data_IF_271543533102
#
_entry.id   IF_271543533102
#
_cell.length_a   1.000
_cell.length_b   1.000
_cell.length_c   1.000
_cell.angle_alpha   90.00
_cell.angle_beta   90.00
_cell.angle_gamma   90.00
#
_symmetry.space_group_name_H-M   'P 1'
#
loop_
_entity.id
_entity.type
_entity.pdbx_description
1 polymer ?
#
# COMPACT_ATOMS: atom_id res chain seq x y z
N UNK A 1 54.29 31.98 -18.75
CA UNK A 1 54.90 33.85 -17.93
C UNK A 1 54.55 33.07 -16.73
N UNK A 2 55.56 33.44 -15.88
CA UNK A 2 56.19 33.39 -13.97
C UNK A 2 55.15 34.12 -13.31
N UNK A 3 54.97 33.50 -12.20
CA UNK A 3 54.17 33.10 -11.22
C UNK A 3 54.13 34.00 -9.49
N UNK A 4 53.55 33.30 -8.94
CA UNK A 4 54.27 33.73 -6.79
C UNK A 4 53.51 34.69 -6.68
N UNK A 5 52.93 34.00 -5.43
CA UNK A 5 53.74 33.22 -3.96
C UNK A 5 52.55 32.92 -2.97
N UNK A 6 52.90 32.44 -2.26
CA UNK A 6 52.37 30.94 -1.23
C UNK A 6 52.18 32.00 0.18
N UNK A 7 51.46 31.23 1.22
CA UNK A 7 52.09 30.85 2.82
C UNK A 7 50.85 30.14 3.20
N UNK A 8 50.60 28.84 4.00
CA UNK A 8 50.74 28.64 5.02
C UNK A 8 49.77 29.07 5.96
N UNK A 9 49.13 28.12 7.59
CA UNK A 9 49.44 27.17 7.78
C UNK A 9 48.09 26.70 8.69
N UNK A 10 47.80 25.67 8.99
CA UNK A 10 47.70 24.56 9.87
C UNK A 10 46.82 24.74 10.93
N UNK A 11 46.14 23.88 11.63
CA UNK A 11 45.73 23.18 13.03
C UNK A 11 44.08 23.79 13.69
N UNK A 12 43.50 23.45 13.82
CA UNK A 12 43.09 21.79 14.65
C UNK A 12 42.01 21.45 14.80
N UNK A 13 41.68 20.26 15.09
CA UNK A 13 40.36 19.85 15.77
C UNK A 13 39.69 20.13 16.99
N UNK A 14 38.35 19.81 16.69
CA UNK A 14 37.46 19.15 17.51
C UNK A 14 37.46 20.16 19.35
N UNK A 15 36.48 20.92 20.14
CA UNK A 15 35.35 20.36 20.68
C UNK A 15 34.74 21.58 21.53
N UNK A 16 33.03 21.47 21.60
CA UNK A 16 32.72 21.98 22.34
C UNK A 16 32.50 23.31 22.26
N UNK A 17 31.03 23.85 22.54
CA UNK A 17 30.23 24.72 23.79
C UNK A 17 28.95 24.28 23.37
N UNK A 18 27.82 23.62 24.03
CA UNK A 18 26.24 23.34 24.31
C UNK A 18 25.31 24.42 24.16
N UNK A 19 24.49 24.52 23.56
CA UNK A 19 22.50 24.00 23.96
C UNK A 19 22.37 25.06 25.01
N UNK A 20 20.95 25.97 24.75
CA UNK A 20 20.09 24.85 24.89
C UNK A 20 18.94 25.33 24.05
N UNK A 21 17.40 24.91 23.07
CA UNK A 21 17.44 23.62 23.90
C UNK A 21 16.23 23.25 22.63
N UNK A 22 15.22 22.74 23.06
CA UNK A 22 13.63 21.55 22.18
C UNK A 22 14.62 20.45 21.59
N UNK A 23 15.00 19.24 22.39
CA UNK A 23 14.94 18.16 21.63
C UNK A 23 13.35 17.33 21.69
N UNK A 24 12.85 17.30 20.27
CA UNK A 24 12.14 16.19 20.03
C UNK A 24 13.23 15.54 19.22
N UNK A 25 13.80 14.18 19.16
CA UNK A 25 14.62 12.83 18.53
C UNK A 25 13.10 12.07 18.84
N UNK A 26 12.35 12.10 17.46
CA UNK A 26 11.73 11.07 17.46
C UNK A 26 12.12 10.01 17.21
N UNK A 27 12.41 8.98 18.41
CA UNK A 27 13.33 7.71 18.21
C UNK A 27 11.93 6.64 18.18
N UNK A 28 11.99 6.16 17.02
CA UNK A 28 10.96 4.44 16.70
C UNK A 28 11.65 3.85 16.62
N UNK A 29 11.73 3.25 18.14
CA UNK A 29 12.39 1.45 17.76
C UNK A 29 11.31 0.75 17.03
N UNK A 30 11.64 0.50 15.73
CA UNK A 30 11.12 -0.69 14.97
C UNK A 30 11.35 -1.65 15.18
N UNK A 31 10.75 -2.62 16.51
CA UNK A 31 10.95 -3.92 17.10
C UNK A 31 10.11 -4.43 15.92
N UNK A 32 11.06 -5.09 14.22
CA UNK A 32 9.99 -6.30 13.65
C UNK A 32 11.11 -7.38 14.33
N UNK A 33 9.94 -8.25 14.79
CA UNK A 33 10.41 -9.61 15.03
C UNK A 33 10.99 -10.77 13.85
N UNK A 34 11.87 -10.89 13.87
CA UNK A 34 12.54 -11.54 12.46
C UNK A 34 12.97 -12.46 13.97
N UNK A 35 12.10 -13.95 13.98
CA UNK A 35 12.64 -15.11 14.35
C UNK A 35 13.13 -16.08 13.65
N UNK A 36 14.69 -16.14 13.94
CA UNK A 36 15.48 -17.04 13.81
C UNK A 36 16.01 -17.46 14.73
N UNK A 37 15.36 -19.21 14.61
CA UNK A 37 16.11 -20.15 16.06
C UNK A 37 17.58 -19.83 15.61
N UNK A 38 18.55 -19.20 16.49
CA UNK A 38 19.77 -20.07 17.21
C UNK A 38 20.70 -18.76 18.40
N UNK A 39 20.20 -19.63 19.50
CA UNK A 39 21.36 -18.57 20.55
C UNK A 39 21.99 -17.57 20.03
N UNK A 40 20.98 -16.28 20.96
CA UNK A 40 22.01 -15.15 21.15
C UNK A 40 22.62 -14.92 22.68
N UNK A 41 24.09 -15.83 22.64
CA UNK A 41 24.72 -16.14 24.30
C UNK A 41 25.08 -14.40 25.12
N UNK A 42 24.03 -14.69 26.01
CA UNK A 42 24.90 -13.63 26.64
C UNK A 42 26.08 -13.22 26.63
N UNK A 43 26.97 -12.03 26.20
CA UNK A 43 28.08 -11.47 26.40
C UNK A 43 27.42 -10.52 27.48
N UNK A 44 27.59 -10.88 28.91
CA UNK A 44 27.66 -9.84 29.81
C UNK A 44 28.91 -9.91 30.64
N UNK A 45 29.99 -8.71 30.19
CA UNK A 45 30.92 -8.39 31.10
C UNK A 45 31.41 -7.36 30.15
N UNK A 46 30.96 -5.93 31.07
CA UNK A 46 32.14 -4.79 31.15
C UNK A 46 31.54 -3.73 32.20
N UNK A 47 31.53 -3.95 33.66
CA UNK A 47 30.98 -2.62 34.29
C UNK A 47 31.39 -1.28 33.66
N UNK A 48 30.28 -0.45 33.31
CA UNK A 48 29.92 1.48 33.18
C UNK A 48 28.49 0.95 32.91
N UNK A 49 28.03 2.06 34.01
CA UNK A 49 26.71 2.29 34.27
C UNK A 49 26.12 2.93 33.06
N UNK A 50 25.37 2.41 32.65
CA UNK A 50 24.67 2.44 31.28
C UNK A 50 24.02 3.66 31.36
N UNK A 51 23.76 4.78 30.57
CA UNK A 51 22.59 5.79 31.17
C UNK A 51 21.52 5.41 30.02
N UNK A 52 21.11 4.53 29.19
CA UNK A 52 20.56 3.53 28.90
C UNK A 52 19.98 2.47 29.03
N UNK A 53 20.29 2.54 30.40
CA UNK A 53 19.34 0.92 31.35
C UNK A 53 17.69 1.31 31.61
N UNK A 54 17.80 2.43 31.75
CA UNK A 54 16.19 2.96 32.23
C UNK A 54 15.28 2.65 31.12
N UNK A 55 15.91 3.58 29.84
CA UNK A 55 15.43 3.41 28.59
C UNK A 55 15.40 1.94 27.73
N UNK A 56 16.37 1.19 28.14
CA UNK A 56 16.05 -0.55 27.99
C UNK A 56 15.09 -0.87 28.90
N UNK A 57 15.01 -0.51 29.63
CA UNK A 57 14.10 -1.37 31.10
C UNK A 57 12.80 -1.00 30.62
N UNK A 58 12.56 0.37 30.22
CA UNK A 58 10.98 1.51 29.98
C UNK A 58 10.63 1.02 28.36
N UNK A 59 11.25 0.25 27.75
CA UNK A 59 11.53 -0.52 26.30
C UNK A 59 10.98 -1.91 26.56
N UNK A 60 11.48 -2.72 27.57
CA UNK A 60 11.68 -3.87 27.84
C UNK A 60 10.27 -4.27 28.88
N UNK A 61 9.93 -2.89 29.83
CA UNK A 61 8.62 -3.39 30.52
C UNK A 61 7.39 -3.85 29.64
N UNK A 62 6.34 -5.03 29.75
CA UNK A 62 5.69 -5.50 28.98
C UNK A 62 5.95 -5.96 27.87
N UNK A 63 7.11 -6.12 27.74
CA UNK A 63 7.26 -7.46 26.34
C UNK A 63 7.89 -8.92 27.20
N UNK A 64 6.82 -9.59 26.56
CA UNK A 64 7.15 -10.94 27.17
C UNK A 64 8.35 -11.94 26.69
N UNK A 65 9.26 -12.06 26.71
CA UNK A 65 10.61 -12.64 26.24
C UNK A 65 10.55 -14.58 26.84
N UNK A 66 10.00 -14.91 25.62
CA UNK A 66 9.76 -16.26 25.92
C UNK A 66 8.90 -17.09 25.22
N UNK A 67 9.25 -18.48 25.28
CA UNK A 67 8.73 -19.59 23.55
C UNK A 67 7.18 -19.35 24.06
N UNK A 68 6.19 -18.90 22.98
CA UNK A 68 5.06 -18.70 22.81
C UNK A 68 4.69 -19.46 21.70
N UNK A 69 3.19 -20.48 21.62
CA UNK A 69 3.23 -21.36 20.11
C UNK A 69 3.31 -20.70 19.11
N UNK A 70 3.85 -21.90 18.35
CA UNK A 70 3.93 -21.49 16.82
C UNK A 70 2.41 -20.92 15.84
N UNK A 71 2.03 -19.47 15.55
CA UNK A 71 1.04 -19.28 14.68
C UNK A 71 0.77 -20.91 13.78
N UNK A 72 -0.32 -20.96 14.06
CA UNK A 72 -0.94 -22.40 13.42
C UNK A 72 -2.31 -21.55 11.56
N UNK A 73 -2.62 -20.87 12.34
CA UNK A 73 -3.76 -20.30 11.56
C UNK A 73 -3.87 -18.97 10.89
N UNK A 74 -3.79 -18.27 10.10
CA UNK A 74 -4.64 -17.22 9.96
C UNK A 74 -6.23 -16.48 10.47
N UNK A 75 -6.33 -15.26 10.74
CA UNK A 75 -6.99 -15.01 11.38
C UNK A 75 -8.59 -14.99 10.56
N UNK A 76 -8.28 -14.41 9.28
CA UNK A 76 -9.64 -14.17 8.36
C UNK A 76 -9.64 -15.40 7.57
N UNK A 77 -8.85 -16.30 7.54
CA UNK A 77 -9.14 -17.61 6.52
C UNK A 77 -9.76 -18.83 7.36
N UNK A 78 -9.96 -18.79 8.63
CA UNK A 78 -11.25 -19.44 9.77
C UNK A 78 -12.23 -19.27 9.18
N UNK A 79 -12.61 -20.61 8.86
CA UNK A 79 -14.29 -20.70 8.62
C UNK A 79 -14.97 -21.92 9.09
N UNK A 80 -16.28 -21.86 8.82
CA UNK A 80 -16.93 -23.57 9.61
C UNK A 80 -16.22 -24.58 9.58
N UNK A 81 -15.55 -24.77 8.54
CA UNK A 81 -14.70 -26.41 8.54
C UNK A 81 -13.99 -26.55 9.41
N UNK A 82 -13.58 -25.27 10.11
CA UNK A 82 -12.26 -25.07 11.66
C UNK A 82 -13.02 -25.85 12.65
N UNK A 83 -14.17 -25.46 12.74
CA UNK A 83 -15.13 -26.14 13.95
C UNK A 83 -14.60 -26.87 14.85
N UNK A 84 -14.14 -26.71 16.06
CA UNK A 84 -13.40 -27.60 17.24
C UNK A 84 -12.13 -27.66 16.54
N UNK A 85 -11.55 -27.04 16.23
CA UNK A 85 -10.63 -27.33 16.08
C UNK A 85 -9.69 -26.53 17.08
N UNK A 86 -8.36 -26.92 17.66
CA UNK A 86 -7.31 -26.16 18.62
C UNK A 86 -6.51 -25.13 17.78
N UNK A 87 -6.20 -24.17 17.84
CA UNK A 87 -6.00 -23.05 16.80
C UNK A 87 -4.90 -21.86 17.87
N UNK A 88 -3.70 -21.74 17.29
CA UNK A 88 -2.61 -20.69 17.70
C UNK A 88 -2.97 -19.48 16.76
N UNK A 89 -3.05 -18.34 16.94
CA UNK A 89 -3.13 -17.43 16.35
C UNK A 89 -2.40 -16.18 16.87
N UNK A 90 -2.10 -15.50 15.90
CA UNK A 90 -1.08 -14.12 16.17
C UNK A 90 -1.68 -12.79 15.84
N UNK A 91 -1.87 -11.91 16.08
CA UNK A 91 -2.15 -10.97 15.51
C UNK A 91 -2.17 -9.13 16.46
N UNK A 92 -2.97 -8.33 15.99
CA UNK A 92 -3.04 -6.91 16.45
C UNK A 92 -4.21 -7.04 17.45
N UNK A 93 -4.28 -6.87 18.83
CA UNK A 93 -5.80 -6.59 19.53
C UNK A 93 -6.49 -5.48 18.70
N UNK A 94 -7.58 -5.58 18.35
CA UNK A 94 -8.24 -4.52 18.66
C UNK A 94 -9.24 -3.95 19.18
N UNK A 95 -10.00 -3.13 19.80
CA UNK A 95 -10.95 -2.41 20.93
C UNK A 95 -11.65 -3.69 21.66
N UNK A 96 -11.48 -4.04 22.78
CA UNK A 96 -11.17 -5.17 23.77
C UNK A 96 -13.11 -4.72 23.99
N UNK A 97 -14.14 -5.43 24.14
CA UNK A 97 -15.13 -5.01 24.22
C UNK A 97 -15.85 -6.04 25.83
N UNK A 98 -15.99 -5.45 26.88
CA UNK A 98 -16.18 -5.89 27.99
C UNK A 98 -18.13 -5.88 28.17
N UNK A 99 -18.35 -6.86 28.14
CA UNK A 99 -20.07 -6.66 28.53
C UNK A 99 -20.39 -7.26 30.15
N UNK A 100 -19.34 -7.88 30.62
CA UNK A 100 -19.30 -8.20 32.13
C UNK A 100 -18.14 -9.02 32.68
N UNK A 101 -17.83 -9.27 33.70
CA UNK A 101 -16.32 -9.93 34.06
C UNK A 101 -16.56 -11.10 33.94
N UNK A 102 -17.10 -11.86 33.03
CA UNK A 102 -17.51 -13.11 33.01
C UNK A 102 -17.64 -13.02 31.62
N UNK A 103 -17.45 -12.12 30.66
CA UNK A 103 -17.88 -12.25 28.98
C UNK A 103 -17.35 -10.90 28.39
N UNK A 104 -16.40 -11.03 27.56
CA UNK A 104 -14.74 -10.57 27.17
C UNK A 104 -14.98 -11.01 25.56
N UNK A 105 -15.13 -9.57 24.42
CA UNK A 105 -14.92 -10.03 23.49
C UNK A 105 -14.03 -9.19 22.93
N UNK A 106 -12.39 -9.99 22.37
CA UNK A 106 -11.77 -9.17 21.35
C UNK A 106 -11.55 -9.57 20.42
N UNK A 107 -11.40 -8.63 19.30
CA UNK A 107 -11.46 -8.73 17.51
C UNK A 107 -9.98 -8.84 17.84
N UNK A 108 -9.18 -9.88 17.04
CA UNK A 108 -7.92 -10.18 17.18
C UNK A 108 -7.94 -10.00 15.57
N UNK A 109 -7.36 -9.11 14.78
CA UNK A 109 -6.56 -9.17 13.17
C UNK A 109 -5.14 -9.04 12.96
N UNK A 110 -4.92 -9.81 11.83
CA UNK A 110 -3.83 -9.97 10.75
C UNK A 110 -4.12 -9.42 9.73
N UNK A 111 -3.30 -10.03 9.12
CA UNK A 111 -2.90 -9.16 7.40
C UNK A 111 -3.98 -9.96 6.83
N UNK A 112 -4.90 -11.25 6.93
CA UNK A 112 -5.62 -11.71 6.38
C UNK A 112 -6.77 -11.45 6.53
N UNK A 113 -7.19 -10.76 7.99
CA UNK A 113 -8.28 -10.44 8.22
C UNK A 113 -8.51 -10.33 10.25
N UNK A 114 -10.37 -10.10 10.27
CA UNK A 114 -10.02 -10.36 11.91
C UNK A 114 -10.96 -11.36 12.19
N UNK A 115 -10.74 -11.95 13.34
CA UNK A 115 -11.30 -13.12 13.55
C UNK A 115 -11.83 -12.32 15.20
N UNK A 116 -13.29 -12.59 15.88
CA UNK A 116 -13.56 -12.74 17.28
C UNK A 116 -12.93 -13.73 17.94
N UNK A 117 -12.02 -13.34 18.60
CA UNK A 117 -12.24 -14.14 20.49
C UNK A 117 -12.87 -13.74 21.48
N UNK A 118 -13.19 -14.88 22.12
CA UNK A 118 -14.05 -14.73 23.33
C UNK A 118 -13.58 -15.36 24.58
N UNK A 119 -13.65 -14.70 25.65
CA UNK A 119 -13.78 -14.83 27.25
C UNK A 119 -14.76 -15.34 27.79
N UNK A 120 -15.19 -16.58 28.21
CA UNK A 120 -16.82 -17.19 28.91
C UNK A 120 -16.80 -17.45 30.03
N UNK A 121 -17.55 -17.21 31.27
CA UNK A 121 -17.45 -18.03 32.40
C UNK A 121 -16.36 -17.35 33.22
N UNK A 122 -16.61 -18.32 34.23
CA UNK A 122 -15.97 -17.28 35.99
C UNK A 122 -15.12 -18.24 36.42
N UNK A 123 -14.68 -19.97 35.74
CA UNK A 123 -13.56 -20.80 35.91
C UNK A 123 -12.26 -20.22 36.06
N UNK A 124 -11.56 -21.41 37.17
CA UNK A 124 -9.99 -20.58 37.48
C UNK A 124 -9.21 -21.01 36.72
N UNK A 125 -9.11 -21.28 35.78
CA UNK A 125 -8.79 -21.64 34.58
C UNK A 125 -8.37 -20.94 33.69
N UNK A 126 -9.64 -20.07 33.56
CA UNK A 126 -9.68 -18.15 32.34
C UNK A 126 -9.32 -17.27 33.25
N UNK A 127 -9.40 -17.15 35.00
CA UNK A 127 -8.30 -15.86 35.63
C UNK A 127 -7.09 -15.27 34.96
N UNK A 128 -6.35 -16.28 34.76
CA UNK A 128 -5.18 -16.04 34.15
C UNK A 128 -4.98 -15.19 32.73
N UNK A 129 -5.85 -15.55 32.12
CA UNK A 129 -6.17 -14.54 30.98
C UNK A 129 -6.98 -13.34 30.97
N UNK A 130 -8.06 -14.01 31.64
CA UNK A 130 -8.60 -12.33 32.37
C UNK A 130 -8.20 -11.37 32.87
N UNK A 131 -6.95 -11.40 33.66
CA UNK A 131 -6.08 -10.81 34.27
C UNK A 131 -5.07 -9.85 32.84
N UNK A 132 -4.94 -10.77 32.37
CA UNK A 132 -3.94 -10.30 31.46
C UNK A 132 -4.35 -9.73 30.24
N UNK A 133 -5.99 -9.60 29.68
CA UNK A 133 -6.78 -8.71 28.98
C UNK A 133 -7.40 -7.87 29.38
N UNK A 134 -7.42 -7.60 30.89
CA UNK A 134 -8.01 -6.13 31.30
C UNK A 134 -6.93 -5.19 31.28
N UNK A 135 -5.90 -5.60 31.33
CA UNK A 135 -4.69 -4.65 30.85
C UNK A 135 -4.14 -4.24 29.22
N UNK A 136 -5.03 -5.05 28.32
CA UNK A 136 -4.67 -4.87 27.08
C UNK A 136 -5.20 -3.97 26.36
N UNK A 137 -4.24 -2.81 25.87
CA UNK A 137 -4.43 -1.70 25.16
C UNK A 137 -4.70 -2.20 23.72
N UNK A 138 -5.28 -1.01 23.19
CA UNK A 138 -5.77 -1.21 21.50
C UNK A 138 -4.42 -1.72 20.56
N UNK A 139 -4.40 -2.27 19.63
CA UNK A 139 -2.98 -2.58 18.70
C UNK A 139 -1.97 -3.15 19.18
N UNK A 140 -2.25 -3.81 20.82
CA UNK A 140 -0.88 -4.43 20.97
C UNK A 140 -0.86 -5.71 20.32
N UNK A 141 -0.13 -6.50 20.28
CA UNK A 141 0.85 -7.98 19.83
C UNK A 141 0.77 -8.86 20.69
N UNK A 142 -0.69 -10.03 20.39
CA UNK A 142 -0.85 -10.70 21.13
C UNK A 142 -0.83 -12.23 20.51
N UNK A 143 -0.32 -12.84 20.67
CA UNK A 143 -1.13 -14.46 20.44
C UNK A 143 -2.10 -15.47 21.64
N UNK A 144 -2.88 -15.44 20.87
CA UNK A 144 -4.21 -16.55 21.56
C UNK A 144 -3.76 -18.15 21.18
N UNK A 145 -4.50 -18.89 22.13
CA UNK A 145 -5.31 -20.25 21.99
C UNK A 145 -6.18 -20.54 22.25
N UNK A 146 -6.57 -21.26 21.21
CA UNK A 146 -8.53 -21.37 21.74
C UNK A 146 -8.62 -22.50 20.69
N UNK A 147 -10.18 -22.58 20.76
CA UNK A 147 -11.00 -23.37 20.38
C UNK A 147 -11.70 -22.58 19.33
N UNK A 148 -11.52 -23.22 18.10
CA UNK A 148 -13.00 -22.47 17.41
C UNK A 148 -14.45 -23.14 17.40
N UNK A 149 -15.65 -21.89 17.74
CA UNK A 149 -16.56 -22.65 18.04
C UNK A 149 -17.44 -21.71 17.30
N UNK A 150 -18.74 -22.21 16.58
CA UNK A 150 -19.70 -21.38 16.65
C UNK A 150 -20.12 -20.35 16.79
N UNK A 151 -20.38 -19.35 16.42
CA UNK A 151 -21.22 -18.21 17.48
C UNK A 151 -22.74 -18.86 17.31
N UNK A 152 -23.23 -18.21 18.25
CA UNK A 152 -25.09 -18.00 18.34
C UNK A 152 -25.50 -17.72 17.32
N UNK A 153 -26.90 -18.02 16.38
CA UNK A 153 -27.54 -17.81 15.30
C UNK A 153 -27.77 -16.52 15.14
N UNK A 154 -28.34 -16.10 16.43
CA UNK A 154 -28.21 -14.66 16.74
C UNK A 154 -27.06 -13.12 16.65
N UNK A 155 -25.63 -13.94 16.26
CA UNK A 155 -24.89 -13.15 16.76
C UNK A 155 -23.44 -13.27 15.53
N UNK A 156 -24.41 -14.35 14.63
CA UNK A 156 -23.30 -13.91 13.20
C UNK A 156 -23.48 -12.70 12.90
N UNK A 157 -22.03 -12.67 12.16
CA UNK A 157 -21.89 -11.29 11.48
C UNK A 157 -21.16 -11.33 9.90
N UNK A 158 -22.42 -11.01 8.99
CA UNK A 158 -22.41 -11.17 7.76
C UNK A 158 -21.31 -10.24 7.03
N UNK A 159 -21.06 -9.20 7.65
CA UNK A 159 -20.39 -8.31 6.77
C UNK A 159 -18.69 -9.11 7.52
N UNK A 160 -18.10 -10.01 7.83
CA UNK A 160 -16.76 -10.77 8.10
C UNK A 160 -16.84 -12.01 8.08
N UNK A 161 -16.09 -12.34 7.47
CA UNK A 161 -15.81 -13.66 6.37
C UNK A 161 -15.99 -14.65 7.45
N UNK A 162 -15.18 -14.09 8.72
CA UNK A 162 -15.10 -14.83 10.00
C UNK A 162 -16.26 -15.18 10.80
N UNK A 163 -17.26 -14.48 10.32
CA UNK A 163 -18.73 -14.19 10.94
C UNK A 163 -19.74 -14.85 11.53
N UNK A 164 -19.47 -15.89 11.17
CA UNK A 164 -19.84 -17.51 11.72
C UNK A 164 -19.41 -18.16 12.96
N UNK A 165 -18.02 -17.82 13.10
CA UNK A 165 -17.19 -18.69 14.00
C UNK A 165 -16.77 -17.76 15.09
N UNK A 166 -16.13 -18.00 16.09
CA UNK A 166 -15.49 -17.07 17.08
C UNK A 166 -14.60 -18.36 17.67
N UNK A 167 -13.18 -18.08 18.53
CA UNK A 167 -12.63 -18.15 19.26
C UNK A 167 -12.87 -18.47 20.84
N UNK A 168 -13.32 -19.40 21.14
CA UNK A 168 -13.14 -19.79 22.87
C UNK A 168 -11.52 -19.53 23.22
N UNK A 169 -11.04 -18.13 23.93
CA UNK A 169 -10.12 -18.41 24.25
C UNK A 169 -9.58 -19.38 25.73
N UNK A 170 -8.32 -19.93 25.46
CA UNK A 170 -7.60 -20.93 26.78
C UNK A 170 -6.59 -20.15 27.24
N UNK A 171 -5.60 -19.74 26.18
CA UNK A 171 -4.52 -18.68 26.26
C UNK A 171 -4.39 -17.61 26.03
N UNK A 172 -3.61 -16.55 26.81
CA UNK A 172 -3.49 -15.62 25.63
C UNK A 172 -2.06 -15.02 26.25
N UNK A 173 -0.79 -14.56 25.33
CA UNK A 173 0.08 -14.09 25.67
C UNK A 173 0.52 -12.59 25.58
N UNK A 174 0.48 -11.88 25.64
CA UNK A 174 0.73 -10.36 25.07
C UNK A 174 2.42 -10.25 24.95
N UNK A 175 2.60 -10.23 23.39
CA UNK A 175 4.23 -10.44 22.90
C UNK A 175 4.62 -9.16 22.76
N UNK A 176 3.69 -7.83 22.89
CA UNK A 176 4.02 -6.31 22.66
C UNK A 176 2.79 -5.51 23.39
N UNK A 177 3.35 -4.69 24.12
CA UNK A 177 1.80 -3.87 24.44
C UNK A 177 2.32 -2.66 23.94
N UNK A 178 0.40 -2.15 23.48
CA UNK A 178 0.81 -0.37 23.30
C UNK A 178 1.14 0.31 24.48
N UNK A 179 2.11 0.65 24.46
CA UNK A 179 2.40 2.25 25.73
C UNK A 179 1.62 3.28 25.86
N UNK A 180 1.71 3.77 24.32
CA UNK A 180 1.30 5.15 24.13
C UNK A 180 -0.22 4.88 23.70
N UNK A 181 -0.93 6.31 24.25
CA UNK A 181 -2.26 6.70 23.64
C UNK A 181 -1.80 6.87 21.56
N UNK A 182 -2.53 5.68 20.72
CA UNK A 182 -2.62 5.78 19.37
C UNK A 182 -2.82 7.37 19.14
N UNK A 183 -2.32 7.82 18.08
CA UNK A 183 -3.54 8.91 17.24
C UNK A 183 -4.57 8.46 16.51
N UNK A 184 -4.64 7.39 16.20
CA UNK A 184 -5.66 6.89 15.54
C UNK A 184 -5.53 5.59 15.59
N UNK A 185 -6.89 4.75 15.49
CA UNK A 185 -6.76 3.37 15.44
C UNK A 185 -6.99 2.62 13.66
N UNK A 186 -6.29 1.54 13.04
CA UNK A 186 -6.12 1.60 12.33
C UNK A 186 -8.18 0.59 11.51
N UNK A 187 -8.75 0.23 13.00
CA UNK A 187 -10.04 -0.56 12.79
C UNK A 187 -11.20 1.08 12.48
N UNK A 188 -10.94 2.48 13.19
CA UNK A 188 -11.57 3.25 12.55
C UNK A 188 -12.49 3.54 11.58
N UNK A 189 -13.74 3.82 11.12
CA UNK A 189 -14.16 4.33 10.03
C UNK A 189 -13.66 5.63 9.46
N UNK A 190 -13.83 6.44 10.05
CA UNK A 190 -13.35 7.49 10.24
C UNK A 190 -11.89 8.20 9.98
N UNK A 191 -11.53 8.87 8.92
CA UNK A 191 -10.26 8.93 8.60
C UNK A 191 -9.98 9.95 9.64
N UNK A 192 -9.04 10.12 10.20
CA UNK A 192 -7.88 11.45 11.41
C UNK A 192 -6.93 11.78 9.49
N UNK A 193 -6.82 13.51 9.54
CA UNK A 193 -6.19 14.19 8.92
C UNK A 193 -4.67 13.05 7.77
N UNK A 194 -4.81 13.91 6.77
CA UNK A 194 -3.72 12.87 6.26
C UNK A 194 -2.27 13.05 6.71
N UNK A 195 -2.14 14.44 7.16
CA UNK A 195 -0.73 14.49 7.40
C UNK A 195 -0.82 13.71 9.58
N UNK A 196 -1.27 13.40 9.76
CA UNK A 196 -1.78 12.58 11.13
C UNK A 196 -0.97 11.13 10.07
N UNK A 197 -2.08 10.67 9.24
CA UNK A 197 -1.89 9.47 8.70
C UNK A 197 -0.40 9.13 8.17
N UNK A 198 0.27 10.12 7.65
CA UNK A 198 1.66 10.16 6.74
C UNK A 198 2.69 10.23 7.99
N UNK A 199 2.63 11.30 8.80
CA UNK A 199 3.23 10.81 10.41
C UNK A 199 3.56 9.64 11.15
N UNK A 200 2.28 8.51 10.94
CA UNK A 200 1.99 7.56 11.35
C UNK A 200 1.69 6.35 10.71
N UNK A 201 2.82 6.16 9.28
CA UNK A 201 2.48 5.94 8.24
C UNK A 201 2.28 4.11 8.32
N UNK A 202 3.38 4.17 9.32
CA UNK A 202 3.36 2.31 9.81
C UNK A 202 2.41 1.64 10.34
N UNK A 203 1.48 2.59 11.29
CA UNK A 203 -0.28 2.34 11.74
C UNK A 203 -1.17 2.53 10.70
N UNK A 204 -1.30 3.63 9.71
CA UNK A 204 -1.92 3.68 9.06
C UNK A 204 -1.89 2.09 7.57
N UNK A 205 -0.48 2.01 7.58
CA UNK A 205 -0.55 0.70 6.75
C UNK A 205 -1.04 -1.03 7.72
N UNK A 206 -1.38 -0.93 8.17
CA UNK A 206 -2.38 -1.51 9.04
C UNK A 206 -4.18 -1.78 8.50
N UNK A 207 -4.24 -0.44 7.75
CA UNK A 207 -5.75 -0.65 7.47
C UNK A 207 -5.83 -1.55 5.88
N UNK A 208 -6.83 -2.52 6.08
CA UNK A 208 -7.61 -3.33 5.22
C UNK A 208 -6.90 -2.68 3.48
N UNK A 209 -7.32 -1.67 3.08
CA UNK A 209 -7.50 -1.03 2.25
C UNK A 209 -6.12 -0.72 1.96
N UNK A 210 -5.02 -0.19 2.79
CA UNK A 210 -3.76 0.31 2.17
C UNK A 210 -2.89 -0.94 1.88
N UNK A 211 -3.45 -2.13 3.14
CA UNK A 211 -2.50 -3.76 2.69
C UNK A 211 -3.02 -4.41 1.48
N UNK A 212 -4.27 -4.47 0.95
CA UNK A 212 -4.91 -4.48 -0.47
C UNK A 212 -4.24 -3.79 -1.75
N UNK A 213 -4.02 -2.59 -1.33
CA UNK A 213 -3.25 -1.85 -2.20
C UNK A 213 -1.85 -1.92 -2.77
N UNK A 214 -1.35 -2.46 -1.64
CA UNK A 214 -0.02 -2.61 -1.67
C UNK A 214 0.32 -4.24 -2.54
N UNK A 215 -0.55 -5.10 -1.98
CA UNK A 215 -0.65 -6.44 -2.66
C UNK A 215 -1.26 -6.31 -4.14
N UNK A 216 -1.95 -5.37 -3.82
CA UNK A 216 -2.45 -5.19 -6.02
C UNK A 216 -1.63 -4.56 -6.28
N UNK A 217 -0.37 -3.78 -6.14
CA UNK A 217 0.29 -3.18 -6.63
C UNK A 217 1.48 -3.77 -6.82
N UNK A 218 1.79 -5.03 -6.05
CA UNK A 218 2.86 -6.05 -6.33
C UNK A 218 2.05 -7.76 -7.28
N UNK A 219 1.28 -7.77 -7.19
CA UNK A 219 0.41 -8.40 -8.29
C UNK A 219 0.79 -8.17 -9.36
N UNK A 220 0.37 -6.68 -9.83
CA UNK A 220 0.51 -5.71 -10.98
C UNK A 220 2.05 -6.14 -11.26
N UNK A 221 3.07 -5.51 -10.64
CA UNK A 221 4.53 -5.58 -11.14
C UNK A 221 4.62 -6.93 -11.47
N UNK A 222 4.26 -8.44 -10.82
CA UNK A 222 4.20 -9.72 -11.12
C UNK A 222 3.60 -9.66 -12.86
N UNK A 223 2.39 -9.44 -12.82
CA UNK A 223 1.81 -9.91 -14.41
C UNK A 223 2.52 -9.08 -15.13
N UNK A 224 2.95 -7.48 -14.58
CA UNK A 224 3.54 -7.03 -16.08
C UNK A 224 5.09 -7.97 -16.42
N UNK A 225 5.51 -8.13 -15.51
CA UNK A 225 7.01 -8.86 -15.61
C UNK A 225 6.53 -10.49 -16.71
N UNK A 226 5.53 -11.08 -16.11
CA UNK A 226 5.01 -12.33 -16.81
C UNK A 226 4.69 -11.99 -18.27
N UNK A 227 3.94 -11.01 -18.20
CA UNK A 227 3.52 -10.93 -19.68
C UNK A 227 4.65 -10.64 -20.66
N UNK A 228 5.12 -9.53 -20.09
CA UNK A 228 6.51 -8.92 -20.80
C UNK A 228 7.56 -9.97 -21.34
N UNK A 229 8.22 -10.92 -19.95
CA UNK A 229 8.80 -12.27 -20.82
C UNK A 229 8.39 -13.15 -21.61
N UNK A 230 6.93 -13.06 -21.66
CA UNK A 230 6.63 -14.16 -22.32
C UNK A 230 6.16 -13.54 -23.88
N UNK A 231 6.36 -12.43 -24.03
CA UNK A 231 6.61 -11.78 -24.91
C UNK A 231 7.90 -10.82 -25.63
N UNK A 232 9.22 -11.92 -24.88
CA UNK A 232 10.70 -12.09 -25.32
C UNK A 232 11.27 -10.67 -24.97
N UNK A 233 10.64 -9.63 -24.27
CA UNK A 233 11.28 -8.87 -23.13
C UNK A 233 12.55 -9.19 -22.54
N UNK A 234 13.19 -8.39 -22.19
CA UNK A 234 14.20 -8.61 -21.19
C UNK A 234 14.24 -7.63 -20.32
N UNK A 235 14.24 -8.00 -19.13
CA UNK A 235 14.11 -7.17 -17.78
C UNK A 235 15.98 -6.70 -17.55
N UNK A 236 16.10 -5.51 -17.79
CA UNK A 236 17.29 -4.77 -17.45
C UNK A 236 17.91 -3.94 -16.58
N UNK A 237 18.21 -3.65 -15.68
CA UNK A 237 18.34 -2.42 -14.76
C UNK A 237 19.36 -1.22 -15.60
N UNK A 238 18.83 -0.26 -15.81
CA UNK A 238 19.78 0.91 -16.09
C UNK A 238 20.39 1.60 -14.42
N UNK A 239 21.12 2.51 -14.56
CA UNK A 239 22.05 3.41 -13.35
C UNK A 239 21.09 4.06 -13.26
N UNK A 240 21.09 4.54 -12.04
CA UNK A 240 20.65 5.89 -11.36
C UNK A 240 21.40 7.10 -11.03
N UNK A 241 22.64 7.24 -11.08
CA UNK A 241 23.72 7.98 -10.73
C UNK A 241 24.01 8.50 -12.22
N UNK A 242 23.76 9.51 -12.80
CA UNK A 242 23.52 9.80 -14.48
C UNK A 242 24.16 10.95 -14.40
N UNK A 243 24.33 11.32 -15.65
CA UNK A 243 24.81 12.75 -16.14
C UNK A 243 23.65 13.60 -16.54
N UNK A 244 23.44 14.71 -16.35
CA UNK A 244 22.37 15.60 -16.06
C UNK A 244 22.06 16.16 -17.99
N UNK A 245 21.11 16.02 -18.26
CA UNK A 245 20.40 16.40 -19.58
C UNK A 245 19.78 17.48 -19.30
N UNK A 246 20.19 18.42 -20.07
CA UNK A 246 19.43 19.81 -19.85
C UNK A 246 18.34 20.11 -20.45
N UNK A 247 17.68 19.36 -20.91
CA UNK A 247 16.05 19.39 -21.62
C UNK A 247 15.19 18.37 -20.70
N UNK A 248 13.96 18.62 -20.70
CA UNK A 248 13.10 18.12 -19.65
C UNK A 248 12.45 19.00 -18.75
N UNK A 249 12.17 17.95 -17.29
CA UNK A 249 11.94 18.77 -16.12
C UNK A 249 13.17 18.99 -15.42
N UNK A 250 12.89 19.60 -14.04
CA UNK A 250 14.18 19.41 -13.41
C UNK A 250 14.82 18.26 -12.52
N UNK A 251 15.86 18.17 -12.80
CA UNK A 251 16.59 16.96 -11.98
C UNK A 251 17.35 17.26 -10.33
N UNK A 252 16.85 16.80 -9.77
CA UNK A 252 17.48 16.28 -8.93
C UNK A 252 19.06 15.94 -8.58
N UNK A 253 19.76 16.74 -7.93
CA UNK A 253 21.41 16.31 -8.23
C UNK A 253 21.81 16.02 -7.12
N UNK A 254 22.96 15.12 -7.32
CA UNK A 254 23.36 14.36 -5.96
C UNK A 254 24.93 14.76 -6.18
N UNK A 255 25.57 15.56 -5.34
CA UNK A 255 27.13 15.86 -4.91
C UNK A 255 27.66 14.56 -4.93
N UNK A 256 28.64 14.62 -5.66
CA UNK A 256 30.40 13.19 -5.55
C UNK A 256 30.91 13.88 -4.65
N UNK A 257 32.25 12.76 -3.98
CA UNK A 257 33.01 13.64 -3.54
C UNK A 257 34.03 14.26 -4.23
N UNK A 258 34.08 14.26 -5.67
CA UNK A 258 35.32 15.18 -6.34
C UNK A 258 34.36 16.30 -6.49
N UNK A 259 35.25 17.30 -5.47
CA UNK A 259 34.77 19.22 -5.89
C UNK A 259 34.31 19.57 -7.20
N UNK A 260 33.34 20.34 -6.84
CA UNK A 260 32.87 20.51 -8.21
C UNK A 260 32.09 19.82 -9.52
N UNK A 261 32.03 18.37 -8.67
CA UNK A 261 31.03 17.71 -10.11
C UNK A 261 29.98 16.81 -8.87
N UNK A 262 28.90 16.54 -10.10
CA UNK A 262 27.07 16.26 -9.02
C UNK A 262 27.40 15.24 -10.36
N UNK A 263 26.25 14.06 -9.80
CA UNK A 263 25.12 13.68 -10.48
C UNK A 263 23.90 14.23 -10.57
N UNK A 264 23.26 13.49 -12.14
CA UNK A 264 21.98 14.09 -11.59
C UNK A 264 21.59 12.55 -11.56
N UNK A 265 19.74 12.20 -11.18
CA UNK A 265 18.60 11.51 -10.61
C UNK A 265 17.70 11.39 -12.13
N UNK A 266 17.59 9.97 -12.46
CA UNK A 266 17.07 9.87 -14.16
C UNK A 266 15.76 10.38 -13.86
N UNK A 267 15.37 11.15 -14.82
CA UNK A 267 13.81 11.52 -14.89
C UNK A 267 12.85 10.42 -15.59
N UNK A 268 14.00 9.43 -16.09
CA UNK A 268 12.96 7.96 -17.08
C UNK A 268 14.11 7.69 -17.45
N UNK A 269 14.57 6.32 -17.88
CA UNK A 269 15.57 4.90 -18.39
C UNK A 269 15.87 5.68 -19.97
N UNK A 270 15.15 6.66 -20.64
CA UNK A 270 14.87 7.15 -21.32
C UNK A 270 16.17 6.87 -22.84
N UNK A 271 17.81 7.81 -22.06
CA UNK A 271 18.89 7.52 -23.05
C UNK A 271 19.63 6.21 -22.98
N UNK A 272 18.96 5.33 -21.66
CA UNK A 272 19.90 4.14 -21.93
C UNK A 272 18.90 2.72 -22.27
N UNK A 273 17.77 2.80 -22.47
CA UNK A 273 17.02 1.68 -23.87
C UNK A 273 17.58 2.46 -24.93
N UNK A 274 17.33 3.34 -25.74
CA UNK A 274 18.26 4.01 -26.11
C UNK A 274 19.32 3.31 -26.76
N UNK A 275 20.02 3.40 -25.60
CA UNK A 275 21.60 2.98 -25.93
C UNK A 275 21.49 1.14 -26.41
N UNK A 276 20.18 0.45 -25.33
CA UNK A 276 20.43 -1.13 -25.50
C UNK A 276 19.79 -1.42 -26.82
N UNK A 277 18.83 -1.22 -27.11
CA UNK A 277 18.40 -0.84 -28.36
C UNK A 277 19.70 -0.78 -29.69
N UNK A 278 20.16 0.05 -29.67
CA UNK A 278 21.48 0.36 -30.31
C UNK A 278 22.44 -0.50 -29.92
N UNK A 279 22.81 -1.14 -29.03
CA UNK A 279 23.48 -2.30 -28.52
C UNK A 279 23.33 -4.03 -29.30
N UNK A 280 22.08 -4.02 -29.99
CA UNK A 280 21.58 -5.14 -30.26
C UNK A 280 20.48 -6.00 -29.14
N UNK A 281 20.07 -5.22 -28.38
CA UNK A 281 19.21 -5.93 -27.41
C UNK A 281 17.35 -5.41 -28.50
N UNK A 282 16.84 -6.54 -28.54
CA UNK A 282 15.84 -6.51 -29.28
C UNK A 282 14.48 -5.60 -29.05
N UNK A 283 14.52 -6.65 -27.32
CA UNK A 283 13.13 -6.09 -26.22
C UNK A 283 13.64 -5.81 -24.95
N UNK A 284 13.40 -4.56 -24.61
CA UNK A 284 13.72 -4.58 -23.24
C UNK A 284 13.10 -3.64 -22.27
N UNK A 285 12.83 -4.15 -20.97
CA UNK A 285 11.75 -3.45 -19.83
C UNK A 285 12.28 -3.60 -19.02
N UNK A 286 11.88 -2.29 -18.11
CA UNK A 286 12.71 -2.05 -16.37
C UNK A 286 11.34 -1.82 -15.71
N UNK A 287 11.06 -2.29 -14.67
CA UNK A 287 10.26 -1.44 -13.50
C UNK A 287 10.94 -0.19 -12.70
N UNK A 288 11.35 1.01 -13.61
CA UNK A 288 12.29 1.93 -13.35
C UNK A 288 12.27 2.91 -11.89
N UNK A 289 12.69 3.23 -10.99
CA UNK A 289 12.33 4.32 -10.45
C UNK A 289 13.08 5.60 -10.93
N UNK A 290 11.70 6.72 -11.25
CA UNK A 290 11.91 7.90 -11.57
C UNK A 290 12.41 9.02 -11.33
N UNK A 291 12.59 10.14 -11.38
CA UNK A 291 12.33 11.31 -10.24
C UNK A 291 12.64 12.53 -10.66
N UNK A 292 11.30 13.47 -10.51
CA UNK A 292 10.85 15.07 -11.05
C UNK A 292 11.37 16.01 -9.45
N UNK A 293 12.24 16.92 -10.14
CA UNK A 293 12.68 18.24 -9.01
C UNK A 293 11.33 19.46 -9.47
N UNK A 294 10.00 18.83 -9.53
CA UNK A 294 8.99 19.45 -9.74
C UNK A 294 7.27 19.69 -8.45
N UNK A 295 7.18 20.65 -8.64
CA UNK A 295 5.69 20.84 -7.87
C UNK A 295 4.80 19.69 -7.78
N UNK A 296 4.68 19.25 -6.43
CA UNK A 296 3.83 18.25 -6.43
C UNK A 296 2.12 18.53 -6.58
N UNK A 297 1.54 17.34 -7.10
CA UNK A 297 0.02 17.25 -7.26
C UNK A 297 -0.31 15.81 -6.45
N UNK A 298 -1.63 16.26 -6.58
CA UNK A 298 -2.22 14.87 -6.24
C UNK A 298 -2.26 13.81 -7.01
N UNK A 299 -1.62 13.73 -8.24
CA UNK A 299 -1.17 12.49 -9.01
C UNK A 299 0.50 12.11 -9.29
N UNK A 300 1.26 13.41 -8.82
CA UNK A 300 2.81 13.85 -9.09
C UNK A 300 3.49 13.46 -8.05
N UNK A 301 4.30 12.99 -7.57
CA UNK A 301 4.86 12.86 -6.77
C UNK A 301 6.58 12.81 -6.94
N UNK A 302 7.79 13.54 -6.62
CA UNK A 302 9.41 13.69 -6.80
C UNK A 302 9.78 12.44 -6.89
N UNK A 303 9.08 11.12 -6.76
CA UNK A 303 9.67 9.96 -6.92
C UNK A 303 8.55 9.22 -7.20
N UNK A 304 8.72 8.40 -8.51
CA UNK A 304 7.56 7.36 -9.06
C UNK A 304 8.18 6.21 -9.52
N UNK A 305 7.72 5.28 -10.39
CA UNK A 305 8.05 3.97 -10.60
C UNK A 305 6.96 4.13 -12.17
N UNK A 306 7.84 4.08 -13.20
CA UNK A 306 7.83 3.68 -14.61
C UNK A 306 7.76 2.43 -14.63
N UNK A 307 6.68 1.73 -15.67
CA UNK A 307 7.22 0.89 -16.64
C UNK A 307 7.36 1.32 -17.63
N UNK A 308 8.87 0.78 -17.67
CA UNK A 308 9.20 1.45 -19.21
C UNK A 308 9.83 0.19 -19.83
N UNK A 309 9.73 0.46 -20.99
CA UNK A 309 10.02 -0.51 -22.33
C UNK A 309 10.21 0.30 -23.59
N UNK A 310 11.07 -0.69 -24.75
CA UNK A 310 11.17 -0.35 -25.98
C UNK A 310 11.42 -1.89 -26.87
N UNK A 311 11.20 -1.34 -28.43
CA UNK A 311 11.29 -2.86 -28.71
C UNK A 311 12.06 -2.25 -30.44
N UNK A 312 13.12 -3.18 -30.75
CA UNK A 312 13.91 -2.75 -31.91
C UNK A 312 12.75 -3.55 -33.40
N UNK A 313 12.98 -2.49 -34.24
CA UNK A 313 12.42 -3.06 -35.54
C UNK A 313 10.75 -2.85 -35.55
N UNK A 314 10.27 -2.48 -34.82
CA UNK A 314 8.49 -2.47 -34.15
C UNK A 314 8.46 -1.07 -35.00
N UNK A 315 6.83 -1.16 -35.04
CA UNK A 315 6.25 -0.02 -35.68
C UNK A 315 5.32 0.49 -34.10
N UNK A 316 5.18 1.85 -34.42
CA UNK A 316 4.38 2.53 -33.42
C UNK A 316 3.04 1.48 -32.87
N UNK A 317 2.01 0.57 -34.05
CA UNK A 317 1.18 -0.22 -33.75
C UNK A 317 1.55 -1.65 -33.07
N UNK A 318 2.72 -1.88 -33.66
CA UNK A 318 2.94 -3.12 -32.61
C UNK A 318 3.18 -2.97 -31.28
N UNK A 319 3.99 -1.48 -30.58
CA UNK A 319 3.77 -1.25 -29.74
C UNK A 319 2.31 -0.77 -29.17
N UNK A 320 1.85 -0.26 -29.42
CA UNK A 320 0.03 -0.34 -28.98
C UNK A 320 -0.35 -1.50 -28.99
N UNK A 321 -0.28 -2.42 -29.84
CA UNK A 321 -1.19 -3.88 -29.58
C UNK A 321 -0.31 -4.62 -28.62
N UNK A 322 0.65 -4.63 -28.13
CA UNK A 322 1.25 -4.99 -26.83
C UNK A 322 0.90 -4.13 -25.77
N UNK A 323 0.88 -3.16 -25.46
CA UNK A 323 0.75 -2.25 -24.39
C UNK A 323 -0.63 -2.33 -23.39
N UNK A 324 -1.97 -2.60 -25.03
CA UNK A 324 -3.21 -2.82 -24.74
C UNK A 324 -3.63 -4.41 -24.17
N UNK A 325 -2.64 -5.33 -24.74
CA UNK A 325 -2.97 -6.89 -24.53
C UNK A 325 -2.32 -6.63 -23.00
N UNK A 326 -1.09 -5.90 -22.45
CA UNK A 326 -0.91 -5.61 -21.29
C UNK A 326 -1.78 -5.36 -20.21
N UNK A 327 -2.48 -4.06 -20.48
CA UNK A 327 -2.95 -3.52 -19.93
C UNK A 327 -4.40 -4.41 -19.56
N UNK A 328 -4.56 -5.38 -20.62
CA UNK A 328 -5.92 -6.41 -20.64
C UNK A 328 -5.29 -7.38 -19.56
N UNK A 329 -4.07 -8.18 -19.75
CA UNK A 329 -3.70 -8.92 -18.59
C UNK A 329 -3.79 -8.52 -17.10
N UNK A 330 -3.02 -7.15 -17.18
CA UNK A 330 -3.67 -6.46 -16.01
C UNK A 330 -4.63 -6.51 -15.21
N UNK A 331 -5.73 -5.96 -15.98
CA UNK A 331 -7.01 -6.11 -15.70
C UNK A 331 -8.09 -6.93 -15.41
N UNK A 332 -7.70 -8.22 -16.33
CA UNK A 332 -8.15 -9.43 -15.87
C UNK A 332 -7.60 -10.08 -14.77
N UNK A 333 -6.32 -10.26 -14.42
CA UNK A 333 -5.57 -10.50 -13.08
C UNK A 333 -5.96 -10.10 -11.69
N UNK A 334 -6.17 -8.45 -11.94
CA UNK A 334 -6.30 -7.31 -10.50
C UNK A 334 -8.09 -7.63 -9.99
N UNK A 335 -9.04 -7.51 -11.40
CA UNK A 335 -10.18 -7.40 -10.90
C UNK A 335 -11.38 -8.33 -11.55
N UNK A 336 -10.77 -9.30 -12.59
CA UNK A 336 -11.37 -9.87 -13.29
C UNK A 336 -12.47 -9.45 -14.41
N UNK A 337 -11.89 -8.08 -14.65
CA UNK A 337 -12.59 -7.32 -16.31
C UNK A 337 -12.10 -7.69 -17.24
N UNK A 338 -12.72 -7.98 -18.12
CA UNK A 338 -12.27 -7.97 -20.02
C UNK A 338 -12.24 -6.74 -20.25
N UNK A 339 -11.16 -5.89 -20.74
CA UNK A 339 -11.32 -4.61 -21.01
C UNK A 339 -11.78 -4.74 -22.88
N UNK A 340 -12.70 -4.13 -23.19
CA UNK A 340 -12.78 -4.11 -25.00
C UNK A 340 -12.71 -5.63 -25.46
N UNK A 341 -13.51 -6.70 -24.76
CA UNK A 341 -13.30 -8.23 -25.45
C UNK A 341 -13.62 -7.90 -26.76
N UNK A 342 -12.59 -9.07 -27.42
CA UNK A 342 -13.00 -9.22 -28.91
C UNK A 342 -13.01 -7.94 -29.72
N UNK A 343 -12.55 -6.22 -28.94
CA UNK A 343 -12.14 -5.16 -29.78
C UNK A 343 -10.81 -4.39 -29.83
N UNK A 344 -10.66 -3.89 -30.44
CA UNK A 344 -9.17 -3.20 -30.13
C UNK A 344 -9.66 -1.99 -29.34
N UNK A 345 -8.63 -1.63 -28.22
CA UNK A 345 -9.11 -0.08 -27.72
C UNK A 345 -8.89 1.14 -28.64
N UNK A 346 -10.53 2.40 -28.33
CA UNK A 346 -10.38 2.99 -29.62
C UNK A 346 -9.42 3.71 -29.71
N UNK A 347 -9.21 4.07 -31.21
CA UNK A 347 -7.94 5.11 -30.77
C UNK A 347 -8.35 6.33 -32.18
N UNK A 348 -8.01 7.43 -31.86
CA UNK A 348 -8.48 9.15 -32.10
C UNK A 348 -7.01 9.89 -32.17
N UNK A 349 -7.12 10.23 -33.69
CA UNK A 349 -5.87 11.04 -34.09
C UNK A 349 -5.85 12.48 -33.26
N UNK A 350 -5.05 12.77 -32.73
CA UNK A 350 -4.55 14.04 -32.02
C UNK A 350 -5.51 15.63 -32.37
N UNK A 351 -5.54 15.80 -33.81
CA UNK A 351 -6.54 16.89 -34.52
C UNK A 351 -7.95 16.28 -33.87
N UNK A 352 -8.49 15.22 -34.25
CA UNK A 352 -9.84 14.98 -33.62
C UNK A 352 -9.80 14.65 -32.43
N UNK A 353 -9.02 14.41 -31.62
CA UNK A 353 -9.47 14.93 -29.89
C UNK A 353 -9.32 16.21 -29.23
N UNK A 354 -8.56 16.81 -30.50
CA UNK A 354 -8.49 18.35 -29.65
C UNK A 354 -9.61 19.37 -30.07
N UNK A 355 -10.52 18.66 -31.47
CA UNK A 355 -11.40 19.46 -31.92
C UNK A 355 -12.47 19.33 -31.18
N UNK A 356 -13.10 17.68 -30.80
CA UNK A 356 -13.73 17.20 -29.77
C UNK A 356 -13.48 17.74 -28.14
N UNK A 357 -12.57 17.96 -27.58
CA UNK A 357 -12.55 17.98 -26.17
C UNK A 357 -11.55 19.38 -26.47
N UNK A 358 -12.67 20.42 -25.42
CA UNK A 358 -12.23 21.94 -25.59
C UNK A 358 -11.30 22.37 -24.34
N UNK A 359 -11.32 21.22 -23.56
CA UNK A 359 -10.43 21.42 -22.10
C UNK A 359 -9.56 20.06 -21.73
N UNK A 360 -8.36 20.15 -22.07
CA UNK A 360 -7.10 19.22 -21.50
C UNK A 360 -7.60 18.43 -20.00
N UNK A 361 -8.09 19.16 -19.25
CA UNK A 361 -8.83 18.64 -18.11
C UNK A 361 -9.57 17.50 -18.11
N UNK A 362 -10.12 17.18 -19.18
CA UNK A 362 -11.13 16.07 -19.81
C UNK A 362 -10.53 14.56 -20.20
N UNK A 363 -9.08 14.98 -20.22
CA UNK A 363 -8.53 13.65 -20.08
C UNK A 363 -8.11 12.80 -19.28
N UNK A 364 -7.94 13.45 -18.15
CA UNK A 364 -8.16 12.72 -16.60
C UNK A 364 -9.28 12.83 -15.89
N UNK A 365 -10.13 12.94 -16.39
CA UNK A 365 -11.58 12.53 -15.52
C UNK A 365 -12.41 11.45 -16.13
N UNK A 366 -12.62 10.60 -15.23
CA UNK A 366 -13.52 9.39 -15.88
C UNK A 366 -14.69 9.53 -16.67
N UNK A 367 -14.85 10.85 -16.70
CA UNK A 367 -16.30 11.30 -17.91
C UNK A 367 -16.19 11.06 -19.16
N UNK A 368 -14.20 11.12 -19.40
CA UNK A 368 -14.66 11.03 -20.84
C UNK A 368 -15.11 10.03 -21.53
N UNK A 369 -15.03 8.93 -20.75
CA UNK A 369 -15.78 7.66 -21.41
C UNK A 369 -17.04 7.79 -21.59
N UNK A 370 -18.06 8.28 -20.33
CA UNK A 370 -19.22 8.66 -19.83
C UNK A 370 -19.62 9.47 -21.08
N UNK A 371 -19.10 10.36 -21.41
CA UNK A 371 -19.17 11.72 -22.53
C UNK A 371 -18.75 11.12 -23.80
N UNK A 372 -17.75 10.12 -24.23
CA UNK A 372 -17.78 9.50 -25.52
C UNK A 372 -19.56 8.14 -25.52
N UNK A 373 -19.51 7.75 -24.65
CA UNK A 373 -20.67 6.57 -24.64
C UNK A 373 -21.85 7.44 -24.71
N UNK A 374 -22.17 8.46 -23.77
CA UNK A 374 -23.51 9.63 -23.81
C UNK A 374 -23.61 10.19 -25.06
N UNK A 375 -22.68 11.08 -25.78
CA UNK A 375 -22.49 11.60 -26.83
C UNK A 375 -22.85 10.53 -28.00
N UNK A 376 -22.09 9.10 -28.28
CA UNK A 376 -22.46 8.35 -28.89
C UNK A 376 -24.01 7.57 -28.69
N UNK A 377 -24.95 7.68 -27.57
CA UNK A 377 -26.00 7.12 -27.55
C UNK A 377 -26.38 8.24 -27.94
N UNK A 378 -26.55 9.68 -27.98
CA UNK A 378 -27.27 10.68 -27.97
C UNK A 378 -27.15 11.21 -29.69
N UNK A 379 -26.56 10.32 -30.19
CA UNK A 379 -26.71 10.45 -31.96
C UNK A 379 -27.61 10.11 -32.36
N UNK A 380 -28.75 9.41 -31.36
CA UNK A 380 -29.80 9.44 -32.09
C UNK A 380 -31.12 9.87 -31.87
N UNK A 381 -30.80 10.98 -30.77
CA UNK A 381 -32.41 12.43 -31.54
C UNK A 381 -31.80 13.25 -30.33
N UNK A 382 -31.07 14.62 -31.13
CA UNK A 382 -30.94 16.14 -30.43
C UNK A 382 -31.99 16.45 -29.61
N UNK A 383 -33.25 15.63 -29.67
CA UNK A 383 -33.94 16.90 -28.79
C UNK A 383 -34.23 17.27 -27.21
N UNK A 384 -33.67 15.92 -27.11
CA UNK A 384 -34.02 15.17 -25.31
C UNK A 384 -33.04 15.76 -24.20
N UNK A 385 -32.15 16.01 -24.51
CA UNK A 385 -30.64 16.89 -24.22
C UNK A 385 -31.38 18.13 -23.14
N UNK A 386 -31.67 19.23 -23.81
CA UNK A 386 -32.32 20.37 -23.29
C UNK A 386 -33.16 19.70 -22.09
N UNK A 387 -33.94 18.85 -21.92
CA UNK A 387 -35.48 18.81 -21.13
C UNK A 387 -34.42 17.85 -19.90
N UNK A 388 -33.97 16.92 -20.47
CA UNK A 388 -33.37 16.28 -18.90
C UNK A 388 -31.98 17.14 -18.30
N UNK A 389 -31.02 17.91 -18.99
CA UNK A 389 -30.50 19.01 -17.94
C UNK A 389 -31.71 19.79 -17.16
N UNK A 390 -32.68 20.04 -17.77
CA UNK A 390 -33.38 21.13 -16.84
C UNK A 390 -34.05 20.80 -16.09
N UNK A 391 -34.37 18.91 -15.70
CA UNK A 391 -34.83 18.19 -14.80
C UNK A 391 -34.52 17.22 -13.53
N UNK A 392 -32.86 17.50 -13.98
CA UNK A 392 -32.34 16.74 -12.90
C UNK A 392 -31.61 17.40 -11.94
N UNK A 393 -31.92 18.93 -11.76
CA UNK A 393 -31.56 19.91 -10.24
C UNK A 393 -32.62 19.24 -9.02
N UNK A 394 -32.99 18.51 -9.49
CA UNK A 394 -34.97 17.64 -8.36
C UNK A 394 -34.28 16.50 -8.18
N UNK A 395 -33.58 15.77 -7.55
CA UNK A 395 -34.03 14.25 -6.92
C UNK A 395 -32.74 13.52 -7.10
N UNK A 396 -32.29 13.11 -5.92
CA UNK A 396 -30.78 12.60 -5.55
C UNK A 396 -31.23 10.80 -5.62
N UNK A 397 -31.17 10.72 -6.68
CA UNK A 397 -30.74 8.91 -7.20
C UNK A 397 -29.49 9.48 -8.19
N UNK A 398 -28.55 8.69 -8.17
CA UNK A 398 -27.42 9.00 -8.70
C UNK A 398 -27.32 8.64 -10.39
N UNK A 399 -27.11 8.98 -11.00
CA UNK A 399 -26.92 9.78 -12.55
C UNK A 399 -26.77 7.90 -13.15
N UNK A 400 -25.32 7.23 -12.42
CA UNK A 400 -25.25 5.76 -12.58
C UNK A 400 -25.99 4.84 -12.28
N UNK A 401 -27.05 4.36 -11.77
CA UNK A 401 -28.10 3.78 -11.89
C UNK A 401 -29.01 3.88 -12.61
N UNK A 402 -29.73 4.56 -13.55
CA UNK A 402 -30.64 5.23 -14.27
C UNK A 402 -29.93 5.04 -16.00
N UNK A 403 -28.74 5.02 -16.20
CA UNK A 403 -27.58 4.68 -17.32
C UNK A 403 -27.76 3.73 -17.77
N UNK A 404 -27.58 2.53 -16.83
CA UNK A 404 -27.57 1.46 -16.96
C UNK A 404 -29.12 0.94 -16.86
N UNK A 405 -29.96 1.21 -16.26
CA UNK A 405 -31.01 1.07 -16.82
C UNK A 405 -31.81 1.35 -18.40
N UNK A 406 -31.48 2.29 -18.91
CA UNK A 406 -31.60 2.81 -20.27
C UNK A 406 -30.66 2.09 -20.70
N UNK A 407 -29.42 2.17 -21.09
CA UNK A 407 -28.74 0.85 -22.07
C UNK A 407 -28.95 -0.88 -22.15
N UNK A 408 -29.72 -1.07 -20.72
CA UNK A 408 -30.44 -2.29 -20.99
C UNK A 408 -31.85 -2.23 -21.85
N UNK A 409 -32.39 -1.39 -22.02
CA UNK A 409 -33.77 -0.54 -22.82
C UNK A 409 -33.34 -0.89 -24.09
N UNK A 410 -32.47 -0.05 -24.25
CA UNK A 410 -31.71 0.32 -25.75
C UNK A 410 -31.36 -0.94 -26.54
N UNK A 411 -30.99 -1.81 -25.92
CA UNK A 411 -30.28 -3.05 -26.19
C UNK A 411 -30.84 -4.24 -26.62
N UNK A 412 -32.07 -4.56 -25.23
CA UNK A 412 -33.40 -5.24 -25.86
C UNK A 412 -34.32 -4.87 -26.88
N UNK A 413 -33.85 -3.48 -27.37
CA UNK A 413 -35.04 -3.09 -27.91
C UNK A 413 -34.68 -3.26 -29.92
N UNK A 414 -33.26 -3.58 -29.91
CA UNK A 414 -32.34 -4.44 -31.14
C UNK A 414 -32.43 -5.18 -31.40
N UNK A 415 -32.97 -6.46 -30.62
CA UNK A 415 -32.81 -7.83 -31.12
C UNK A 415 -34.11 -8.53 -31.41
N UNK A 416 -34.93 -7.52 -32.13
CA UNK A 416 -36.69 -7.69 -32.71
C UNK A 416 -36.49 -7.40 -33.56
#
# INVERSE_FOLDING_TARGET
>A
MFPIRTQRAANALWTLIRIPGQHHRATFPIAVALVGSRSIRRLTTFGSSDPHADLQAELLDGVTFGDYPSRTHKCGHLNKTNLGEHVVLTGWAQNLRKFSDELIFLPLRDHSGTVQVILKGSDSEKDLARQRLQDLTAESVICVEGRVVSRDASAINPKMVTGDIEIDLISVCVLNKTHKVLPFLPSNQSLVSEEIRLKYRCLDLRRTVLQRNLRDRSLAAWVIRDYLTQHDFVEVETPMLFKSTPEGAREFVVPTRISGSFYALPQSPQQYKQLLMASGMDRYFQIAKCFRDEDLRADRQPEFTQVDLEMSFGSARDIQTLVEGLVRSVWRRLKDVELFEGQGFPRMEYQLAMSKIQHVADITDNNMLETIVLKKAMKLSGSDLNKLVQQNTKGGQTLLGKVRLELANVLQSKEK
#
